data_IF_541866576308
#
_entry.id   IF_541866576308
#
_cell.length_a   1.000
_cell.length_b   1.000
_cell.length_c   1.000
_cell.angle_alpha   90.00
_cell.angle_beta   90.00
_cell.angle_gamma   90.00
#
_symmetry.space_group_name_H-M   'P 1'
#
loop_
_entity.id
_entity.type
_entity.pdbx_description
1 polymer ?
#
# COMPACT_ATOMS: atom_id res chain seq x y z
N UNK A 1 23.68 5.05 -37.77
CA UNK A 1 24.15 3.96 -37.50
C UNK A 1 25.24 3.97 -36.97
N UNK A 2 25.27 3.21 -36.17
CA UNK A 2 24.74 1.93 -35.87
C UNK A 2 24.02 2.42 -33.81
N UNK A 3 23.41 1.03 -33.34
CA UNK A 3 23.38 -0.73 -33.49
C UNK A 3 22.36 -0.90 -32.31
N UNK A 4 21.23 -1.39 -33.15
CA UNK A 4 20.40 -2.31 -32.43
C UNK A 4 21.06 -3.03 -31.38
N UNK A 5 20.43 -3.37 -29.84
CA UNK A 5 20.84 -4.47 -29.46
C UNK A 5 19.02 -4.72 -28.80
N UNK A 6 18.40 -5.58 -29.47
CA UNK A 6 17.39 -6.29 -28.74
C UNK A 6 17.75 -7.44 -27.72
N UNK A 7 17.29 -7.35 -26.58
CA UNK A 7 17.30 -8.34 -25.63
C UNK A 7 16.21 -8.82 -25.14
N UNK A 8 15.49 -9.84 -25.73
CA UNK A 8 14.36 -10.84 -25.57
C UNK A 8 14.58 -11.90 -24.87
N UNK A 9 13.96 -11.86 -23.53
CA UNK A 9 13.77 -13.33 -22.69
C UNK A 9 12.77 -13.16 -21.41
N UNK A 10 11.33 -13.27 -22.25
CA UNK A 10 10.38 -14.21 -21.53
C UNK A 10 9.98 -14.79 -20.00
N UNK A 11 9.34 -15.41 -19.34
CA UNK A 11 8.20 -15.19 -18.65
C UNK A 11 8.18 -15.43 -17.01
N UNK A 12 7.22 -15.22 -16.62
CA UNK A 12 6.75 -15.86 -15.52
C UNK A 12 7.24 -16.16 -13.89
N UNK A 13 6.54 -16.52 -13.24
CA UNK A 13 5.40 -16.38 -12.95
C UNK A 13 4.63 -15.52 -11.91
N UNK A 14 3.02 -14.95 -11.77
CA UNK A 14 2.54 -14.75 -10.52
C UNK A 14 2.36 -15.64 -9.80
N UNK A 15 2.45 -15.61 -8.43
CA UNK A 15 1.93 -16.68 -7.32
C UNK A 15 0.52 -15.25 -7.00
N UNK A 16 -0.44 -16.57 -7.46
CA UNK A 16 -1.62 -15.85 -6.44
C UNK A 16 -2.12 -17.35 -5.69
N UNK A 17 -2.35 -16.84 -4.81
CA UNK A 17 -3.51 -17.90 -3.78
C UNK A 17 -3.98 -17.35 -2.68
N UNK A 18 -5.48 -17.71 -2.82
CA UNK A 18 -6.25 -17.06 -2.10
C UNK A 18 -6.84 -17.67 -1.16
N UNK A 19 -7.65 -17.25 0.21
CA UNK A 19 -8.22 -17.28 1.20
C UNK A 19 -8.26 -16.29 2.59
N UNK A 20 -9.01 -15.65 3.03
CA UNK A 20 -10.62 -16.54 2.78
C UNK A 20 -11.78 -15.24 3.17
N UNK A 21 -13.02 -14.87 2.80
CA UNK A 21 -13.66 -14.28 3.30
C UNK A 21 -14.31 -14.60 4.91
N UNK A 22 -14.45 -13.77 6.02
CA UNK A 22 -15.19 -14.55 6.73
C UNK A 22 -15.78 -13.37 7.61
N UNK A 23 -16.54 -12.73 7.10
CA UNK A 23 -17.97 -11.64 7.99
C UNK A 23 -18.16 -11.63 9.06
N UNK A 24 -18.11 -12.38 10.04
CA UNK A 24 -19.10 -12.38 11.84
C UNK A 24 -20.00 -11.79 11.67
N UNK A 25 -21.28 -12.51 11.63
CA UNK A 25 -22.65 -10.89 11.97
C UNK A 25 -22.06 -9.92 12.92
N UNK A 26 -23.03 -8.98 13.40
CA UNK A 26 -22.67 -7.93 14.22
C UNK A 26 -22.92 -8.57 15.58
N UNK A 27 -22.26 -8.88 16.53
CA UNK A 27 -22.46 -9.56 17.56
C UNK A 27 -22.94 -8.23 18.54
N UNK A 28 -23.51 -8.24 20.10
CA UNK A 28 -24.12 -7.15 20.32
C UNK A 28 -22.54 -6.44 21.02
N UNK A 29 -22.46 -4.80 20.57
CA UNK A 29 -21.77 -4.24 21.06
C UNK A 29 -21.71 -4.73 22.91
N UNK A 30 -20.57 -4.70 23.38
CA UNK A 30 -20.16 -4.98 24.51
C UNK A 30 -19.85 -3.04 24.80
N UNK A 31 -20.40 -2.94 26.26
CA UNK A 31 -19.69 -1.98 26.99
C UNK A 31 -18.22 -2.01 27.21
N UNK A 32 -17.98 -1.01 27.08
CA UNK A 32 -16.41 -0.65 27.29
C UNK A 32 -15.81 -1.07 28.94
N UNK A 33 -15.26 -2.55 28.60
CA UNK A 33 -14.65 -2.96 30.01
C UNK A 33 -13.54 -1.82 30.24
N UNK A 34 -13.76 -1.51 31.40
CA UNK A 34 -12.69 -0.86 32.39
C UNK A 34 -11.25 -1.13 32.43
N UNK A 35 -10.19 -1.15 31.55
CA UNK A 35 -9.13 -1.43 31.76
C UNK A 35 -8.25 -1.78 32.82
N UNK A 36 -7.81 -2.93 32.83
CA UNK A 36 -7.69 -3.26 34.13
C UNK A 36 -5.89 -2.94 34.03
N UNK A 37 -5.08 -2.88 35.05
CA UNK A 37 -3.90 -1.94 34.91
C UNK A 37 -3.32 -2.73 34.48
N UNK A 38 -2.17 -2.69 33.87
CA UNK A 38 -1.21 -3.23 33.18
C UNK A 38 -0.25 -3.39 33.89
N UNK A 39 0.04 -4.37 34.29
CA UNK A 39 1.51 -4.85 35.29
C UNK A 39 2.82 -3.82 34.38
N UNK A 40 3.67 -2.67 34.84
CA UNK A 40 4.33 -2.60 34.36
C UNK A 40 5.30 -3.39 33.63
N UNK A 41 5.66 -3.73 32.82
CA UNK A 41 7.47 -4.75 32.19
C UNK A 41 8.29 -3.53 32.64
N UNK A 42 9.25 -5.12 32.64
CA UNK A 42 10.03 -4.24 33.45
C UNK A 42 10.92 -3.20 32.44
N UNK A 43 11.45 -2.10 33.26
CA UNK A 43 12.04 -1.11 31.99
C UNK A 43 13.46 -1.92 31.79
N UNK A 44 13.23 -2.10 30.51
CA UNK A 44 14.97 -1.99 29.91
C UNK A 44 15.50 -1.25 30.02
N UNK A 45 16.85 -1.55 30.69
CA UNK A 45 17.65 -0.51 30.95
C UNK A 45 18.02 0.28 29.72
N UNK A 46 17.03 2.09 30.17
CA UNK A 46 17.46 2.73 29.11
C UNK A 46 18.64 2.70 28.80
N UNK A 47 18.95 2.87 27.29
CA UNK A 47 20.33 3.03 27.33
C UNK A 47 20.63 4.86 27.25
N UNK A 48 22.08 5.32 27.97
CA UNK A 48 22.36 7.22 28.42
C UNK A 48 21.86 7.81 27.09
N UNK A 49 21.24 8.64 27.23
CA UNK A 49 20.65 9.41 26.20
C UNK A 49 21.36 9.88 25.53
N UNK A 50 21.57 9.91 23.81
CA UNK A 50 22.59 10.60 22.67
C UNK A 50 21.70 11.98 22.49
N UNK A 51 22.65 12.52 22.53
CA UNK A 51 22.39 14.51 22.22
C UNK A 51 22.97 13.99 21.61
N UNK A 52 22.07 14.96 20.26
CA UNK A 52 21.83 15.33 18.77
C UNK A 52 23.20 16.06 18.57
N UNK A 53 23.95 15.80 17.26
CA UNK A 53 25.21 16.63 17.20
C UNK A 53 24.83 17.61 16.38
N UNK A 54 25.05 18.40 16.10
CA UNK A 54 24.48 19.87 15.01
C UNK A 54 26.46 19.94 14.39
N UNK A 55 26.29 19.94 13.26
CA UNK A 55 27.86 20.32 12.37
C UNK A 55 27.75 21.36 11.86
N UNK A 56 28.80 22.06 12.39
CA UNK A 56 28.97 23.06 11.84
C UNK A 56 29.71 23.60 10.51
N UNK A 57 28.63 23.85 10.15
CA UNK A 57 29.45 23.94 8.36
C UNK A 57 30.03 24.97 8.32
N UNK A 58 30.00 26.54 9.36
CA UNK A 58 30.70 27.97 9.10
C UNK A 58 32.36 27.22 9.20
N UNK A 59 32.57 26.60 10.57
CA UNK A 59 34.01 26.15 11.16
C UNK A 59 34.30 25.13 9.74
N UNK A 60 33.81 24.26 9.18
CA UNK A 60 33.68 23.20 8.24
C UNK A 60 34.42 24.21 6.59
N UNK A 61 33.88 25.45 6.28
CA UNK A 61 34.74 26.05 5.49
C UNK A 61 35.56 27.10 6.02
N UNK A 62 35.87 27.20 6.79
CA UNK A 62 36.90 28.11 7.03
C UNK A 62 37.90 26.84 7.34
N UNK A 63 37.93 25.77 7.22
CA UNK A 63 39.03 25.14 7.27
C UNK A 63 39.30 24.85 6.09
N UNK A 64 38.33 24.46 5.34
CA UNK A 64 38.53 24.12 3.65
C UNK A 64 39.41 25.29 3.49
N UNK A 65 39.04 26.57 3.12
CA UNK A 65 39.87 28.10 2.77
C UNK A 65 41.01 27.77 3.22
N UNK A 66 41.39 27.49 4.71
CA UNK A 66 42.65 27.77 5.28
C UNK A 66 43.50 26.54 4.70
N UNK A 67 42.82 25.31 4.18
CA UNK A 67 43.36 24.00 3.26
C UNK A 67 43.64 25.21 2.16
N UNK A 68 43.59 25.71 1.36
CA UNK A 68 43.18 26.27 0.06
C UNK A 68 42.19 25.02 -1.25
N UNK A 69 41.26 24.70 0.12
CA UNK A 69 40.03 23.85 -1.00
C UNK A 69 38.96 24.49 -1.11
N UNK A 70 38.00 24.57 -1.69
CA UNK A 70 36.92 24.85 -1.87
C UNK A 70 35.57 23.93 -1.50
N UNK A 71 34.70 24.37 -0.45
CA UNK A 71 33.79 23.57 -0.19
C UNK A 71 32.40 23.78 -1.10
N UNK A 72 32.04 23.23 -1.39
CA UNK A 72 30.64 23.09 -3.03
C UNK A 72 29.78 22.10 -1.92
N UNK A 73 28.53 23.17 -1.93
CA UNK A 73 27.78 23.02 -0.86
C UNK A 73 27.02 24.05 -1.50
N UNK A 74 25.35 23.65 -1.91
CA UNK A 74 24.03 24.53 -2.16
C UNK A 74 23.84 25.59 -1.28
N UNK A 75 24.02 26.75 -2.10
CA UNK A 75 23.37 28.09 -0.98
C UNK A 75 22.69 27.77 0.46
N UNK A 76 22.47 27.80 1.26
CA UNK A 76 21.05 27.71 2.21
C UNK A 76 20.17 28.76 2.39
N UNK A 77 20.50 29.92 1.73
CA UNK A 77 19.86 31.11 1.60
C UNK A 77 18.41 30.98 0.11
N UNK A 78 19.76 30.13 -0.82
CA UNK A 78 18.56 30.16 -1.71
C UNK A 78 17.72 28.52 -1.93
N UNK A 79 17.73 27.83 -0.83
CA UNK A 79 17.39 26.30 -0.51
C UNK A 79 15.99 26.53 0.03
N UNK A 80 16.22 27.53 1.18
CA UNK A 80 15.59 28.02 2.48
C UNK A 80 14.36 28.80 1.07
N UNK A 81 14.57 29.50 0.55
CA UNK A 81 13.57 30.41 -0.41
C UNK A 81 13.48 29.80 -0.70
N UNK A 82 13.29 28.33 -2.12
CA UNK A 82 12.88 27.59 -2.79
C UNK A 82 11.81 26.85 -1.77
N UNK A 83 12.45 26.61 -0.40
CA UNK A 83 11.44 25.45 0.14
C UNK A 83 10.42 26.36 0.83
N UNK A 84 10.24 27.50 1.36
CA UNK A 84 9.41 28.48 1.04
C UNK A 84 8.63 28.56 -0.03
N UNK A 85 8.82 28.84 -0.83
CA UNK A 85 7.68 28.72 -2.31
C UNK A 85 7.25 27.69 -2.25
N UNK A 86 7.64 26.18 -2.25
CA UNK A 86 7.35 24.91 -2.26
C UNK A 86 6.10 24.98 -1.32
N UNK A 87 6.47 25.46 0.12
CA UNK A 87 5.47 25.35 1.35
C UNK A 87 4.48 26.35 0.98
N UNK A 88 4.23 27.29 0.31
CA UNK A 88 3.41 28.17 -0.39
C UNK A 88 2.40 27.48 -0.83
N UNK A 89 2.75 26.81 -1.70
CA UNK A 89 1.77 25.79 -2.96
C UNK A 89 0.58 25.43 -2.25
N UNK A 90 -0.96 25.87 -2.62
CA UNK A 90 -2.06 25.76 -2.02
C UNK A 90 -2.00 24.49 -2.68
N UNK A 91 -2.14 23.19 -1.69
CA UNK A 91 -2.51 21.79 -1.95
C UNK A 91 -3.98 21.68 -2.90
N UNK A 92 -3.28 20.41 -4.12
CA UNK A 92 -4.78 20.43 -4.89
C UNK A 92 -6.03 20.09 -4.16
N UNK A 93 -6.96 20.36 -4.16
CA UNK A 93 -8.38 20.26 -3.69
C UNK A 93 -8.45 18.83 -3.90
N UNK A 94 -8.88 17.54 -2.86
CA UNK A 94 -9.12 16.38 -3.26
C UNK A 94 -10.37 16.24 -3.60
N UNK A 95 -11.08 15.43 -4.53
CA UNK A 95 -12.14 15.67 -4.49
C UNK A 95 -12.23 14.09 -4.24
N UNK A 96 -13.05 13.36 -3.23
CA UNK A 96 -13.07 11.99 -3.35
C UNK A 96 -14.16 11.66 -4.41
N UNK A 97 -13.59 10.77 -5.64
CA UNK A 97 -14.70 9.91 -6.46
C UNK A 97 -15.54 9.37 -5.40
N UNK A 98 -17.15 9.72 -5.87
CA UNK A 98 -17.80 8.83 -5.47
C UNK A 98 -17.46 7.00 -6.17
N UNK A 99 -17.88 6.10 -5.41
CA UNK A 99 -18.07 4.50 -5.82
C UNK A 99 -18.60 4.32 -6.57
N UNK A 100 -18.45 3.91 -8.01
CA UNK A 100 -19.44 3.33 -8.69
C UNK A 100 -20.67 2.31 -7.40
N UNK A 101 -21.62 2.15 -7.57
CA UNK A 101 -22.82 1.22 -6.99
C UNK A 101 -22.48 -0.24 -7.19
N UNK A 102 -22.40 -1.17 -6.04
CA UNK A 102 -21.94 -2.73 -6.45
C UNK A 102 -22.87 -3.25 -7.47
N UNK A 103 -22.06 -3.45 -8.51
CA UNK A 103 -23.17 -4.27 -9.53
C UNK A 103 -23.62 -5.42 -8.73
N UNK A 104 -25.18 -5.34 -8.77
CA UNK A 104 -26.04 -6.32 -8.12
C UNK A 104 -26.05 -7.21 -9.15
N UNK A 105 -25.60 -8.70 -8.95
CA UNK A 105 -25.99 -10.22 -9.60
C UNK A 105 -27.59 -10.43 -9.57
N UNK A 106 -28.29 -10.87 -10.42
CA UNK A 106 -29.05 -11.61 -11.09
C UNK A 106 -29.52 -13.05 -9.81
N UNK A 107 -29.75 -12.75 -8.74
CA UNK A 107 -29.84 -14.15 -7.37
C UNK A 107 -31.31 -15.17 -8.49
N UNK A 108 -31.42 -14.82 -9.71
CA UNK A 108 -32.90 -15.63 -10.08
C UNK A 108 -32.75 -16.59 -10.86
N UNK A 109 -33.42 -17.68 -10.76
CA UNK A 109 -33.29 -18.89 -11.51
C UNK A 109 -32.61 -18.77 -12.73
N UNK A 110 -31.63 -20.24 -13.29
CA UNK A 110 -30.58 -19.73 -14.84
C UNK A 110 -31.81 -19.89 -15.41
N UNK A 111 -31.70 -19.31 -16.79
CA UNK A 111 -32.77 -19.49 -17.57
C UNK A 111 -32.52 -18.85 -18.94
N UNK A 112 -32.07 -20.06 -19.94
CA UNK A 112 -31.68 -20.31 -21.22
C UNK A 112 -32.01 -19.21 -22.08
N UNK A 113 -30.92 -17.60 -22.15
CA UNK A 113 -31.90 -16.98 -23.06
C UNK A 113 -32.04 -16.71 -24.32
N UNK A 114 -31.73 -17.47 -24.83
CA UNK A 114 -32.15 -18.01 -26.19
C UNK A 114 -33.45 -18.65 -26.22
N UNK A 115 -34.53 -19.70 -25.13
CA UNK A 115 -35.55 -20.42 -25.47
C UNK A 115 -36.65 -20.15 -23.99
N UNK A 116 -35.70 -19.74 -22.97
CA UNK A 116 -36.41 -19.28 -21.63
C UNK A 116 -36.57 -20.49 -20.81
N UNK A 117 -36.20 -21.65 -21.22
CA UNK A 117 -36.02 -23.04 -20.09
C UNK A 117 -35.07 -22.88 -18.91
N UNK A 118 -35.54 -23.01 -17.74
CA UNK A 118 -34.87 -23.48 -16.77
C UNK A 118 -33.68 -24.20 -16.56
N UNK A 119 -32.65 -23.75 -16.57
CA UNK A 119 -31.28 -24.47 -16.80
C UNK A 119 -31.16 -26.05 -15.31
N UNK A 120 -31.62 -25.57 -14.39
CA UNK A 120 -31.80 -26.68 -12.84
C UNK A 120 -32.91 -27.83 -13.55
N UNK A 121 -33.62 -27.93 -14.52
CA UNK A 121 -34.48 -29.47 -15.25
C UNK A 121 -33.20 -29.85 -15.85
N UNK A 122 -32.61 -29.00 -16.56
CA UNK A 122 -31.57 -29.84 -17.70
C UNK A 122 -29.98 -30.31 -17.12
N UNK A 123 -29.63 -31.52 -17.17
CA UNK A 123 -28.65 -31.96 -16.92
C UNK A 123 -27.72 -31.76 -17.77
N UNK A 124 -26.81 -30.61 -17.65
CA UNK A 124 -25.48 -30.19 -18.31
C UNK A 124 -24.55 -30.88 -17.99
N UNK A 125 -23.07 -31.40 -19.41
CA UNK A 125 -22.38 -32.03 -18.99
C UNK A 125 -20.95 -31.09 -18.20
N UNK A 126 -20.94 -30.18 -18.37
CA UNK A 126 -20.01 -29.81 -16.84
C UNK A 126 -20.43 -29.40 -15.82
N UNK A 127 -21.89 -29.57 -15.14
CA UNK A 127 -22.02 -29.79 -13.91
C UNK A 127 -21.90 -31.22 -13.58
N UNK A 128 -20.41 -32.03 -14.45
CA UNK A 128 -20.09 -33.20 -14.00
C UNK A 128 -18.88 -33.03 -13.78
N UNK A 129 -18.15 -32.03 -14.98
CA UNK A 129 -16.86 -31.50 -14.47
C UNK A 129 -16.80 -30.81 -12.94
N UNK A 130 -17.54 -30.26 -12.49
CA UNK A 130 -17.87 -29.35 -11.46
C UNK A 130 -17.86 -29.84 -9.72
N UNK A 131 -18.51 -31.40 -10.41
CA UNK A 131 -18.59 -32.27 -8.96
C UNK A 131 -17.08 -33.55 -8.79
N UNK A 132 -16.58 -33.62 -9.79
CA UNK A 132 -14.94 -34.08 -9.85
C UNK A 132 -14.28 -32.85 -9.59
N UNK A 133 -14.27 -31.95 -8.25
CA UNK A 133 -13.50 -30.97 -7.68
C UNK A 133 -12.74 -31.99 -6.77
N UNK A 134 -11.06 -31.22 -6.61
CA UNK A 134 -9.67 -32.30 -5.91
C UNK A 134 -9.79 -32.63 -5.22
N UNK A 135 -9.64 -34.73 -5.77
CA UNK A 135 -9.43 -35.26 -3.93
C UNK A 135 -8.37 -35.22 -3.21
N UNK A 136 -9.21 -34.54 -1.73
CA UNK A 136 -8.22 -34.68 -0.68
C UNK A 136 -8.69 -35.78 -0.24
#
# INVERSE_FOLDING_TARGET
APLLVAAEAAPAPVLASPAADVAPAPAPVASPVAAAPVAAAPATAALPPVQAYTLPLADLAGLADSAGLVWVNSDAAKIAEVQAAIAAEPKPVHVPRERPPAVVLDEGPLVLVETRKDLSQLKLPFEQANQAGPAA
#
